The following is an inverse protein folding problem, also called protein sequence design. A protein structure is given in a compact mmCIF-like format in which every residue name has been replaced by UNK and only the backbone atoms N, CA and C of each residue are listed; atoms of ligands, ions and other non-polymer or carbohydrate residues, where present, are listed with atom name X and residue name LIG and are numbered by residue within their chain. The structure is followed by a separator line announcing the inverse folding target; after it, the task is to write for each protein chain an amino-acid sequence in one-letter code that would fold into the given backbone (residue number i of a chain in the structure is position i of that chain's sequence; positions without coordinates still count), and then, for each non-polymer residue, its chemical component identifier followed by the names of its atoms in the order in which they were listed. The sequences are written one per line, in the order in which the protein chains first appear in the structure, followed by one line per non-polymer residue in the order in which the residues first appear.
data_IF_918767898971
#
_entry.id   IF_918767898971
#
_cell.length_a   1.000
_cell.length_b   1.000
_cell.length_c   1.000
_cell.angle_alpha   90.00
_cell.angle_beta   90.00
_cell.angle_gamma   90.00
#
_symmetry.space_group_name_H-M   'P 1'
#
loop_
_entity.id
_entity.type
_entity.pdbx_description
1 polymer ?
#
# COMPACT_ATOMS: atom_id res chain seq x y z
N UNK A 1 -15.75 10.81 -7.73
CA UNK A 1 -14.40 11.73 -8.62
C UNK A 1 -14.12 12.77 -8.13
N UNK A 2 -15.16 13.94 -8.66
CA UNK A 2 -14.58 15.55 -7.76
C UNK A 2 -14.21 15.57 -6.49
N UNK A 3 -14.59 15.15 -5.41
CA UNK A 3 -14.44 14.74 -3.87
C UNK A 3 -13.10 14.77 -3.65
N UNK A 4 -12.73 13.66 -4.17
CA UNK A 4 -10.97 12.78 -4.21
C UNK A 4 -10.08 14.14 -4.70
N UNK A 5 -10.12 14.67 -5.38
CA UNK A 5 -9.19 15.56 -6.48
C UNK A 5 -8.55 16.36 -5.64
N UNK A 6 -9.92 16.67 -4.19
CA UNK A 6 -8.70 18.31 -3.49
C UNK A 6 -7.70 16.99 -2.62
N UNK A 7 -8.31 15.94 -2.42
CA UNK A 7 -7.47 15.30 -1.63
C UNK A 7 -5.80 15.03 -2.48
N UNK A 8 -5.70 14.79 -3.53
CA UNK A 8 -5.04 14.43 -4.46
C UNK A 8 -4.01 16.13 -4.45
N UNK A 9 -4.61 17.30 -4.44
CA UNK A 9 -3.70 18.21 -5.10
C UNK A 9 -3.02 18.63 -3.91
N UNK A 10 -3.40 18.19 -2.20
CA UNK A 10 -2.71 18.32 -1.00
C UNK A 10 -1.63 17.46 -0.66
N UNK A 11 -1.72 15.98 -1.26
CA UNK A 11 -1.46 14.97 -0.90
C UNK A 11 -0.06 15.31 -0.90
N UNK A 12 1.12 15.89 -2.31
CA UNK A 12 2.19 15.80 -2.08
C UNK A 12 2.94 16.63 -1.52
N UNK A 13 2.09 17.48 -1.26
CA UNK A 13 3.02 18.74 0.30
C UNK A 13 2.90 18.29 1.32
N UNK A 14 2.05 17.79 1.69
CA UNK A 14 1.84 16.73 3.24
C UNK A 14 3.11 15.45 3.17
N UNK A 15 3.22 15.12 2.03
CA UNK A 15 3.99 13.50 1.66
C UNK A 15 5.76 14.71 2.28
N UNK A 16 5.74 16.27 1.40
CA UNK A 16 6.83 16.54 1.68
C UNK A 16 7.33 17.07 3.27
N UNK A 17 6.11 17.50 3.76
CA UNK A 17 6.26 17.63 4.99
C UNK A 17 6.45 16.51 6.11
N UNK A 18 6.09 15.13 5.96
CA UNK A 18 6.15 14.42 6.45
C UNK A 18 7.98 13.65 6.19
N UNK A 19 8.05 13.84 5.08
CA UNK A 19 9.82 13.79 4.35
C UNK A 19 10.87 13.98 5.01
N UNK A 20 9.95 16.01 5.34
CA UNK A 20 11.09 17.10 6.18
C UNK A 20 11.45 15.89 7.83
N UNK A 21 10.13 15.67 8.13
CA UNK A 21 10.74 14.98 9.84
C UNK A 21 11.63 13.92 9.91
N UNK A 22 11.31 12.88 8.98
CA UNK A 22 11.85 11.50 8.71
C UNK A 22 13.17 11.95 8.06
N UNK A 23 13.50 12.99 7.44
CA UNK A 23 14.75 13.14 7.29
C UNK A 23 15.93 13.88 8.05
N UNK A 24 14.84 14.13 9.08
CA UNK A 24 16.05 14.90 10.81
C UNK A 24 15.88 13.53 11.82
N UNK A 25 15.45 12.30 11.19
CA UNK A 25 15.30 11.29 12.22
C UNK A 25 14.39 11.19 13.45
N UNK A 26 13.46 11.75 13.00
CA UNK A 26 12.25 12.35 13.98
C UNK A 26 10.60 11.95 13.81
N UNK A 27 10.72 10.48 14.00
CA UNK A 27 9.52 9.64 13.11
C UNK A 27 8.45 10.15 14.14
N UNK A 28 8.23 10.97 15.13
CA UNK A 28 6.89 11.12 16.16
C UNK A 28 5.91 11.84 15.26
N UNK A 29 6.37 12.97 14.60
CA UNK A 29 5.46 14.04 14.15
C UNK A 29 4.80 13.13 12.56
N UNK A 30 5.28 12.12 11.90
CA UNK A 30 4.97 10.93 10.95
C UNK A 30 4.38 10.32 11.51
N UNK A 31 4.11 9.87 12.23
CA UNK A 31 3.45 8.52 12.97
C UNK A 31 2.00 9.22 13.10
N UNK A 32 2.30 10.65 14.24
CA UNK A 32 0.95 11.20 15.03
C UNK A 32 -0.34 12.01 14.01
N UNK A 33 1.09 12.25 12.46
CA UNK A 33 -0.01 12.63 11.56
C UNK A 33 -0.52 11.35 11.18
N UNK A 34 -0.08 10.30 11.01
CA UNK A 34 -0.77 9.22 10.42
C UNK A 34 -1.99 9.21 11.15
N UNK A 35 -1.78 8.45 12.34
CA UNK A 35 -2.53 7.95 13.20
C UNK A 35 -3.89 9.37 13.26
N UNK A 36 -3.60 10.80 13.39
CA UNK A 36 -4.79 11.97 13.50
C UNK A 36 -5.60 11.64 11.87
N UNK A 37 -4.94 11.75 10.89
CA UNK A 37 -5.63 11.65 9.80
C UNK A 37 -6.16 10.37 9.76
N UNK A 38 -5.70 9.59 9.93
CA UNK A 38 -7.06 7.86 9.76
C UNK A 38 -8.66 8.16 11.34
N UNK A 39 -7.94 8.55 11.96
CA UNK A 39 -9.38 8.52 13.20
C UNK A 39 -10.14 9.96 12.50
N UNK A 40 -9.69 11.13 12.04
CA UNK A 40 -10.26 11.89 11.88
C UNK A 40 -11.23 11.48 10.64
N UNK A 41 -10.71 10.64 9.21
CA UNK A 41 -11.13 10.14 8.44
C UNK A 41 -12.04 9.26 8.57
N UNK A 42 -11.90 8.37 9.47
CA UNK A 42 -13.02 7.24 9.81
C UNK A 42 -14.09 7.60 10.83
N UNK A 43 -14.10 8.97 11.97
CA UNK A 43 -15.20 9.75 12.48
C UNK A 43 -15.67 10.84 11.58
N UNK A 44 -15.28 11.13 10.36
CA UNK A 44 -15.95 12.11 9.47
C UNK A 44 -16.75 11.03 8.66
N UNK A 45 -16.12 10.04 8.21
CA UNK A 45 -16.60 8.79 7.40
C UNK A 45 -18.33 8.16 7.97
N UNK A 46 -17.83 7.97 9.43
CA UNK A 46 -19.24 7.39 10.04
C UNK A 46 -19.99 8.91 10.07
N UNK A 47 -19.89 9.72 10.76
CA UNK A 47 -20.74 10.67 11.15
C UNK A 47 -21.59 11.06 9.62
N UNK A 48 -20.73 11.75 9.32
CA UNK A 48 -21.40 12.36 7.62
C UNK A 48 -22.29 11.01 7.01
N UNK A 49 -21.96 9.38 6.95
CA UNK A 49 -22.73 8.79 6.50
C UNK A 49 -23.89 8.53 7.08
N UNK A 50 -23.87 8.19 8.60
CA UNK A 50 -24.77 8.35 9.39
C UNK A 50 -25.86 9.19 9.59
N UNK A 51 -25.65 10.57 9.73
CA UNK A 51 -26.64 11.39 9.16
C UNK A 51 -27.13 11.74 8.08
N UNK A 52 -26.63 11.81 6.93
CA UNK A 52 -27.10 11.22 6.05
C UNK A 52 -28.41 10.24 5.34
N UNK A 53 -27.65 9.17 6.00
CA UNK A 53 -28.56 8.08 5.88
C UNK A 53 -29.74 7.62 7.20
N UNK A 54 -29.45 8.39 8.14
CA UNK A 54 -30.58 8.33 9.06
C UNK A 54 -31.25 9.36 9.06
N UNK A 55 -30.73 10.70 9.36
CA UNK A 55 -31.54 11.52 10.04
C UNK A 55 -31.85 12.76 8.71
N UNK A 56 -31.10 12.33 7.17
CA UNK A 56 -31.18 13.69 6.11
C UNK A 56 -32.24 12.77 5.41
N UNK A 57 -31.73 13.11 3.72
CA UNK A 57 -32.29 12.49 2.65
C UNK A 57 -32.24 11.13 2.73
N UNK A 58 -31.53 10.53 2.80
CA UNK A 58 -31.01 9.14 2.55
C UNK A 58 -30.53 8.25 1.12
N UNK A 59 -30.03 9.91 0.88
CA UNK A 59 -29.09 9.64 -0.62
C UNK A 59 -27.98 8.72 -0.54
N UNK A 60 -27.79 7.78 -0.55
CA UNK A 60 -26.54 6.89 -0.86
C UNK A 60 -25.43 7.78 -2.00
N UNK A 61 -25.71 8.34 -2.79
CA UNK A 61 -24.83 9.22 -3.85
C UNK A 61 -24.12 10.10 -2.88
N UNK A 62 -24.78 11.15 -1.85
CA UNK A 62 -24.53 11.89 -1.42
C UNK A 62 -23.37 11.01 -0.12
N UNK A 63 -24.04 10.15 0.58
CA UNK A 63 -23.45 9.12 1.68
C UNK A 63 -21.96 9.38 1.02
N UNK A 64 -21.92 7.91 0.01
CA UNK A 64 -20.32 7.46 -0.71
C UNK A 64 -19.86 8.94 -1.10
N UNK A 65 -20.21 10.12 -1.94
CA UNK A 65 -19.13 11.17 -1.88
C UNK A 65 -18.84 11.73 -0.57
N UNK A 66 -19.21 12.13 0.34
CA UNK A 66 -19.03 12.18 1.24
C UNK A 66 -18.04 11.22 2.47
N UNK A 67 -18.44 10.04 2.60
CA UNK A 67 -17.25 9.19 2.78
C UNK A 67 -15.95 9.40 2.06
N UNK A 68 -15.68 9.50 0.93
CA UNK A 68 -14.94 9.92 -0.11
C UNK A 68 -14.15 11.27 -0.02
N UNK A 69 -14.77 12.06 0.41
CA UNK A 69 -14.53 13.78 1.21
C UNK A 69 -13.68 13.74 2.51
N UNK A 70 -13.96 12.41 3.30
CA UNK A 70 -13.17 12.83 4.51
C UNK A 70 -11.78 12.00 4.26
N UNK A 71 -11.48 11.43 2.98
CA UNK A 71 -9.81 11.52 3.17
C UNK A 71 -9.04 13.19 2.94
N UNK A 72 -9.82 13.95 2.65
CA UNK A 72 -9.47 15.56 2.50
C UNK A 72 -9.71 15.93 3.89
N UNK A 73 -10.78 15.74 4.64
CA UNK A 73 -10.41 15.81 5.86
C UNK A 73 -9.61 15.42 7.06
N UNK A 74 -9.44 13.92 6.70
CA UNK A 74 -8.23 13.33 7.30
C UNK A 74 -6.77 14.03 7.48
N UNK A 75 -6.54 14.34 5.54
CA UNK A 75 -5.20 15.70 5.39
C UNK A 75 -5.26 16.93 5.80
N UNK A 76 -6.35 16.83 6.23
CA UNK A 76 -6.30 18.43 7.48
C UNK A 76 -5.82 18.57 8.31
N UNK A 77 -6.00 17.47 9.23
CA UNK A 77 -6.37 17.09 10.70
C UNK A 77 -4.54 16.69 10.50
N UNK A 78 -4.14 15.59 9.68
CA UNK A 78 -2.50 15.47 9.59
C UNK A 78 -1.60 16.87 9.22
N UNK A 79 -2.22 17.79 8.77
CA UNK A 79 -1.22 18.98 8.35
C UNK A 79 -1.23 19.83 9.78
N UNK A 80 -2.15 20.21 10.55
CA UNK A 80 -2.66 20.41 12.01
C UNK A 80 -1.42 19.43 12.91
N UNK A 81 -1.20 18.87 12.70
CA UNK A 81 -0.38 18.08 13.89
C UNK A 81 0.93 18.36 13.08
N UNK A 82 1.14 18.30 11.80
CA UNK A 82 2.87 18.45 11.37
C UNK A 82 3.05 20.00 11.73
N UNK A 83 1.62 20.74 11.14
CA UNK A 83 2.60 22.13 11.63
C UNK A 83 2.52 22.61 12.98
N UNK A 84 1.95 22.12 13.86
CA UNK A 84 2.05 22.09 15.56
C UNK A 84 3.70 21.53 15.63
N UNK A 85 4.03 20.02 15.16
CA UNK A 85 5.08 19.92 15.65
C UNK A 85 6.27 21.00 15.04
N UNK A 86 6.10 21.25 13.94
CA UNK A 86 6.89 22.74 13.83
C UNK A 86 6.81 23.39 13.89
N UNK A 87 5.73 24.21 14.97
CA UNK A 87 6.21 25.24 15.39
C UNK A 87 6.60 25.04 16.83
N UNK A 88 6.18 24.09 17.29
CA UNK A 88 7.22 23.36 18.91
C UNK A 88 7.89 23.45 19.07
N UNK A 89 9.11 22.65 17.41
CA UNK A 89 10.59 22.48 17.32
C UNK A 89 10.95 24.16 17.09
N UNK A 90 10.10 25.36 16.70
CA UNK A 90 10.90 26.26 16.20
C UNK A 90 11.81 26.16 14.92
N UNK A 91 11.17 24.97 13.88
CA UNK A 91 11.45 24.94 12.75
C UNK A 91 10.31 26.19 11.73
N UNK A 92 9.18 26.28 12.24
CA UNK A 92 8.38 27.34 11.41
C UNK A 92 9.12 28.05 10.29
N UNK A 93 10.27 29.18 11.27
CA UNK A 93 11.25 29.88 10.85
C UNK A 93 12.08 29.53 9.76
N UNK A 94 12.64 28.30 9.71
CA UNK A 94 13.47 27.44 8.93
C UNK A 94 12.71 27.50 7.50
N UNK A 95 11.42 26.96 7.80
CA UNK A 95 10.49 26.81 6.28
C UNK A 95 10.69 28.11 5.46
N UNK A 96 10.03 28.88 6.76
CA UNK A 96 9.21 30.49 5.94
C UNK A 96 10.31 31.39 5.55
N UNK A 97 11.40 31.74 6.42
CA UNK A 97 12.57 32.69 6.57
C UNK A 97 13.39 32.30 5.29
N UNK A 98 13.78 34.08 5.23
CA UNK A 98 14.31 34.10 4.24
C UNK A 98 15.94 33.67 4.56
N UNK A 99 16.10 32.38 4.74
CA UNK A 99 17.28 31.93 4.70
C UNK A 99 18.68 32.37 3.62
N UNK A 100 19.78 32.98 3.94
CA UNK A 100 20.56 33.07 2.99
C UNK A 100 20.93 31.83 2.64
N UNK A 101 20.51 31.99 1.02
CA UNK A 101 20.68 30.76 0.28
C UNK A 101 22.41 30.67 -0.37
N UNK A 102 22.45 29.37 0.38
CA UNK A 102 24.32 29.26 0.37
C UNK A 102 24.73 29.50 -1.12
N UNK A 103 25.31 30.02 -1.84
CA UNK A 103 25.47 30.64 -3.76
C UNK A 103 25.98 28.91 -4.07
N UNK A 104 26.45 28.13 -3.42
CA UNK A 104 27.23 26.77 -3.89
C UNK A 104 25.67 25.72 -4.12
N UNK A 105 24.06 25.98 -3.42
CA UNK A 105 23.53 24.76 -3.94
C UNK A 105 22.49 25.55 -4.95
N UNK A 106 22.47 24.28 -5.81
CA UNK A 106 21.94 24.73 -6.69
C UNK A 106 20.08 23.83 -6.56
N UNK A 107 18.97 24.47 -6.35
CA UNK A 107 17.77 23.92 -6.05
C UNK A 107 16.73 23.34 -7.08
N UNK A 108 17.52 23.57 -8.03
CA UNK A 108 16.89 22.79 -9.63
C UNK A 108 17.49 21.40 -9.63
N UNK A 109 18.85 21.53 -9.22
CA UNK A 109 19.65 20.15 -9.62
C UNK A 109 19.56 19.19 -8.66
N UNK A 110 19.10 19.64 -7.24
CA UNK A 110 18.74 19.02 -5.97
C UNK A 110 17.24 18.04 -6.64
N UNK A 111 15.91 18.95 -6.88
CA UNK A 111 14.89 18.30 -7.12
C UNK A 111 14.97 17.70 -8.32
N UNK A 112 15.81 17.56 -9.22
CA UNK A 112 15.74 16.72 -10.26
C UNK A 112 16.75 15.33 -9.93
N UNK A 113 17.61 15.73 -8.36
CA UNK A 113 18.24 14.10 -8.45
C UNK A 113 17.29 13.13 -7.63
N UNK A 114 16.53 13.96 -6.62
CA UNK A 114 15.42 13.80 -6.28
C UNK A 114 14.32 13.09 -6.38
N UNK A 115 13.89 13.56 -7.82
CA UNK A 115 13.26 12.75 -8.83
C UNK A 115 13.39 11.10 -9.40
N UNK A 116 15.20 11.49 -9.98
CA UNK A 116 15.41 10.63 -10.48
C UNK A 116 15.93 9.36 -9.12
N UNK A 117 16.06 9.73 -8.27
CA UNK A 117 16.07 8.49 -7.06
C UNK A 117 14.14 7.65 -6.87
N UNK A 118 13.64 8.72 -6.86
CA UNK A 118 11.81 8.53 -6.03
C UNK A 118 11.63 7.37 -7.62
N UNK A 119 11.88 7.56 -8.79
CA UNK A 119 11.34 6.53 -9.90
C UNK A 119 11.72 5.64 -9.54
N UNK A 120 12.91 4.92 -8.85
CA UNK A 120 12.59 3.44 -8.63
C UNK A 120 11.73 2.77 -7.91
N UNK A 121 11.73 3.84 -6.70
CA UNK A 121 11.08 3.33 -5.70
C UNK A 121 9.60 3.36 -6.00
N UNK A 122 8.74 4.33 -7.03
CA UNK A 122 7.29 4.38 -7.67
C UNK A 122 7.42 3.30 -8.40
N UNK A 123 8.29 3.25 -9.07
CA UNK A 123 7.85 2.12 -9.77
C UNK A 123 7.98 0.58 -8.74
N UNK A 124 8.47 0.25 -7.73
CA UNK A 124 8.71 -1.38 -7.27
C UNK A 124 7.78 -1.09 -6.29
N UNK A 125 7.33 0.51 -6.08
CA UNK A 125 6.34 0.14 -4.80
C UNK A 125 4.94 0.18 -5.31
N UNK A 126 4.71 0.22 -6.72
CA UNK A 126 3.35 -0.06 -7.56
C UNK A 126 3.23 -1.36 -7.68
N UNK A 127 3.89 -1.77 -7.52
CA UNK A 127 3.98 -3.59 -7.81
C UNK A 127 2.62 -4.09 -7.77
N UNK A 128 2.12 -4.11 -6.45
CA UNK A 128 0.69 -4.67 -5.90
C UNK A 128 -0.34 -4.27 -6.77
N UNK A 129 -0.42 -2.64 -6.91
CA UNK A 129 -1.20 -2.02 -7.83
C UNK A 129 -1.24 -2.31 -9.98
N UNK A 130 0.50 -2.47 -9.90
CA UNK A 130 0.18 -2.99 -11.12
C UNK A 130 -0.21 -4.83 -11.08
N UNK A 131 -0.37 -5.57 -10.73
CA UNK A 131 -0.59 -6.56 -10.91
C UNK A 131 -2.40 -6.76 -10.89
N UNK A 132 -2.64 -5.89 -10.05
CA UNK A 132 -4.25 -5.91 -9.63
C UNK A 132 -4.93 -5.23 -10.94
N UNK A 133 -4.10 -4.58 -11.84
CA UNK A 133 -4.49 -3.91 -12.86
C UNK A 133 -4.39 -4.74 -13.93
N UNK A 134 -3.22 -5.84 -14.26
CA UNK A 134 -3.34 -6.89 -14.89
C UNK A 134 -4.56 -7.43 -14.57
N UNK A 135 -5.24 -8.30 -13.18
CA UNK A 135 -5.96 -9.14 -13.02
C UNK A 135 -7.32 -8.06 -13.41
N UNK A 136 -7.43 -7.42 -13.63
CA UNK A 136 -8.95 -6.48 -13.61
C UNK A 136 -8.86 -6.33 -15.23
N UNK A 137 -7.82 -6.51 -15.95
CA UNK A 137 -7.83 -6.30 -17.31
C UNK A 137 -8.17 -7.46 -18.04
N UNK A 138 -7.56 -8.72 -17.44
CA UNK A 138 -7.49 -9.48 -18.08
C UNK A 138 -8.69 -10.65 -17.25
N UNK A 139 -9.07 -10.72 -16.28
CA UNK A 139 -9.92 -11.30 -15.79
C UNK A 139 -11.36 -11.94 -16.69
N UNK A 140 -11.95 -10.76 -16.27
CA UNK A 140 -13.43 -10.37 -16.74
C UNK A 140 -13.70 -11.38 -18.47
N UNK A 141 -12.61 -10.36 -19.34
CA UNK A 141 -12.11 -10.76 -20.82
C UNK A 141 -11.95 -12.00 -21.21
N UNK A 142 -11.26 -12.51 -20.13
CA UNK A 142 -10.71 -14.63 -20.58
C UNK A 142 -11.54 -14.90 -20.47
N UNK A 143 -12.45 -15.19 -19.16
CA UNK A 143 -13.09 -15.53 -18.53
C UNK A 143 -14.86 -15.64 -19.38
N UNK A 144 -15.29 -14.54 -20.25
CA UNK A 144 -16.07 -14.52 -21.20
C UNK A 144 -15.81 -15.25 -22.39
N UNK A 145 -14.54 -15.50 -22.59
CA UNK A 145 -14.32 -15.94 -23.80
C UNK A 145 -14.42 -17.69 -23.76
N UNK A 146 -14.36 -17.83 -22.48
CA UNK A 146 -13.79 -19.33 -22.29
C UNK A 146 -14.56 -19.92 -21.00
N UNK A 147 -15.90 -19.66 -20.56
CA UNK A 147 -16.93 -20.07 -19.86
C UNK A 147 -18.13 -19.29 -20.13
N UNK A 148 -18.89 -20.13 -20.02
CA UNK A 148 -20.54 -19.96 -20.40
C UNK A 148 -21.20 -18.84 -18.53
N UNK A 149 -20.11 -18.03 -18.03
CA UNK A 149 -20.39 -17.59 -17.10
C UNK A 149 -21.56 -16.35 -17.75
N UNK A 150 -22.80 -15.33 -17.12
CA UNK A 150 -23.22 -14.61 -17.57
C UNK A 150 -22.17 -12.93 -16.97
N UNK A 151 -22.14 -12.18 -17.06
CA UNK A 151 -21.56 -10.65 -16.89
C UNK A 151 -21.12 -10.88 -15.51
N UNK A 152 -22.28 -10.47 -14.83
CA UNK A 152 -22.88 -10.31 -13.65
C UNK A 152 -22.41 -11.28 -12.72
N UNK A 153 -22.02 -12.58 -12.95
CA UNK A 153 -21.76 -13.99 -11.99
C UNK A 153 -19.93 -13.75 -12.39
N UNK A 154 -19.41 -13.22 -13.62
CA UNK A 154 -18.30 -12.90 -13.48
C UNK A 154 -17.94 -11.80 -12.62
N UNK A 155 -18.35 -11.02 -12.84
CA UNK A 155 -18.36 -9.92 -11.79
C UNK A 155 -17.71 -10.18 -9.90
N UNK A 156 -19.00 -10.81 -9.79
CA UNK A 156 -19.27 -11.52 -8.37
C UNK A 156 -18.02 -12.13 -8.51
N UNK A 157 -17.67 -12.98 -9.12
CA UNK A 157 -16.03 -14.46 -9.27
C UNK A 157 -15.25 -13.29 -8.76
N UNK A 158 -15.05 -12.11 -9.53
CA UNK A 158 -14.02 -11.00 -9.19
C UNK A 158 -13.88 -9.79 -8.35
N UNK A 159 -15.27 -10.32 -7.76
CA UNK A 159 -15.09 -9.66 -6.41
C UNK A 159 -14.42 -10.68 -5.29
N UNK A 160 -15.05 -11.81 -5.03
CA UNK A 160 -14.23 -13.11 -4.76
C UNK A 160 -12.85 -12.99 -4.75
N UNK A 161 -12.32 -12.85 -5.69
CA UNK A 161 -10.68 -12.77 -6.15
C UNK A 161 -9.69 -11.77 -5.55
N UNK A 162 -10.73 -10.20 -5.78
CA UNK A 162 -10.03 -9.09 -5.64
C UNK A 162 -10.39 -8.27 -3.98
N UNK A 163 -11.66 -8.26 -4.35
CA UNK A 163 -12.39 -6.65 -3.29
C UNK A 163 -12.38 -8.12 -1.72
N UNK A 164 -13.14 -9.15 -2.29
CA UNK A 164 -13.26 -9.56 -0.66
C UNK A 164 -11.89 -9.65 0.29
N UNK A 165 -11.16 -10.95 -0.12
CA UNK A 165 -9.57 -10.81 0.75
C UNK A 165 -9.26 -9.55 0.75
N UNK A 166 -8.88 -8.20 0.06
CA UNK A 166 -8.17 -7.27 0.20
C UNK A 166 -8.02 -6.41 1.69
N UNK A 167 -9.33 -6.58 2.57
CA UNK A 167 -9.68 -6.48 3.75
C UNK A 167 -8.45 -7.09 4.64
N UNK A 168 -8.42 -8.35 4.74
CA UNK A 168 -7.39 -8.97 5.48
C UNK A 168 -6.25 -9.19 5.21
N UNK A 169 -5.74 -9.00 3.68
CA UNK A 169 -4.55 -9.32 2.81
C UNK A 169 -3.86 -7.81 3.01
N UNK A 170 -4.75 -6.73 3.11
CA UNK A 170 -3.92 -5.88 3.37
C UNK A 170 -3.52 -5.46 4.71
N UNK A 171 -4.51 -5.84 5.76
CA UNK A 171 -3.20 -5.84 7.01
C UNK A 171 -2.72 -6.50 7.11
N UNK A 172 -2.53 -7.66 6.43
CA UNK A 172 -1.26 -8.41 7.17
C UNK A 172 0.09 -7.73 6.13
N UNK A 173 -0.02 -7.13 4.97
CA UNK A 173 0.79 -6.08 4.32
C UNK A 173 1.23 -5.15 4.68
N UNK A 174 0.25 -4.35 5.56
CA UNK A 174 0.54 -3.22 6.47
C UNK A 174 1.46 -3.16 7.72
N UNK A 175 1.78 -5.07 8.23
CA UNK A 175 2.75 -5.21 9.26
C UNK A 175 4.17 -5.48 8.34
N UNK A 176 3.95 -6.17 7.08
CA UNK A 176 5.35 -5.88 6.38
C UNK A 176 5.93 -4.72 5.78
N UNK A 177 5.29 -4.16 5.45
CA UNK A 177 5.48 -2.35 5.33
C UNK A 177 6.30 -1.34 6.31
N UNK A 178 5.61 -1.88 7.65
CA UNK A 178 5.89 -1.56 8.65
C UNK A 178 7.21 -1.70 9.11
N UNK A 179 7.65 -2.80 8.90
CA UNK A 179 9.09 -3.81 9.03
C UNK A 179 10.19 -2.88 8.55
N UNK A 180 9.77 -3.55 7.29
CA UNK A 180 10.33 -2.49 5.89
C UNK A 180 11.04 -0.91 6.13
N UNK A 181 9.86 -0.04 6.54
CA UNK A 181 9.71 1.09 7.09
C UNK A 181 10.90 1.76 8.18
N UNK A 182 10.90 0.98 8.74
CA UNK A 182 11.65 0.91 10.17
C UNK A 182 13.50 0.20 10.11
N UNK A 183 13.32 -0.79 8.75
CA UNK A 183 14.90 -1.40 8.72
C UNK A 183 14.94 -0.28 7.51
N UNK A 184 14.65 0.01 6.62
CA UNK A 184 15.59 0.74 5.40
C UNK A 184 16.39 1.76 6.26
N UNK A 185 16.24 2.91 6.63
CA UNK A 185 17.20 3.78 7.27
C UNK A 185 18.33 3.41 7.62
N UNK A 186 18.10 2.29 8.63
CA UNK A 186 19.36 1.41 9.84
C UNK A 186 19.62 0.69 8.83
N UNK A 187 19.44 0.04 7.26
CA UNK A 187 20.62 -0.46 6.92
C UNK A 187 21.24 0.78 6.07
N UNK A 188 20.59 1.60 4.88
CA UNK A 188 21.47 2.58 4.82
C UNK A 188 22.65 2.94 5.35
N UNK A 189 22.18 3.28 6.71
CA UNK A 189 23.05 4.40 7.34
C UNK A 189 24.06 3.24 7.88
N UNK A 190 24.23 1.68 7.86
CA UNK A 190 25.29 0.53 7.98
C UNK A 190 26.02 0.56 6.46
N UNK A 191 25.32 0.55 5.18
CA UNK A 191 25.77 0.42 4.17
C UNK A 191 26.53 1.83 3.98
N UNK A 192 26.73 3.09 4.07
CA UNK A 192 27.16 4.76 4.26
C UNK A 192 28.53 3.97 5.23
N UNK A 193 28.48 3.20 6.33
CA UNK A 193 29.43 2.96 7.48
C UNK A 193 30.24 2.42 6.85
N UNK A 194 29.83 1.49 6.11
CA UNK A 194 30.72 0.32 5.10
C UNK A 194 31.03 -1.08 6.17
N UNK A 195 29.73 -0.87 7.00
CA UNK A 195 29.17 -2.19 8.08
C UNK A 195 28.30 -3.08 7.44
N UNK A 196 29.04 -4.14 6.23
CA UNK A 196 28.27 -5.32 5.79
C UNK A 196 27.96 -6.05 6.46
N UNK A 197 28.31 -6.37 7.70
CA UNK A 197 27.89 -7.32 8.59
C UNK A 197 27.02 -6.58 9.54
N UNK A 198 27.09 -5.56 9.84
CA UNK A 198 26.23 -4.93 10.39
C UNK A 198 24.52 -4.76 9.68
N UNK A 199 24.89 -4.56 8.42
CA UNK A 199 23.71 -5.00 7.12
C UNK A 199 23.25 -5.66 7.01
N UNK A 200 24.00 -7.06 6.91
CA UNK A 200 23.63 -8.96 6.51
C UNK A 200 22.50 -9.26 7.83
N UNK A 201 23.21 -8.66 8.77
CA UNK A 201 22.15 -8.84 10.14
C UNK A 201 20.78 -8.50 10.53
N UNK A 202 20.95 -6.84 9.72
CA UNK A 202 19.28 -6.21 9.88
C UNK A 202 18.57 -6.48 8.91
N UNK A 203 19.42 -7.61 7.67
CA UNK A 203 18.50 -7.95 6.73
C UNK A 203 17.54 -9.36 7.38
N UNK A 204 18.65 -10.11 7.83
CA UNK A 204 18.09 -11.31 8.48
C UNK A 204 17.20 -10.99 9.76
N UNK A 205 17.80 -10.27 10.45
CA UNK A 205 16.19 -10.13 11.35
C UNK A 205 15.04 -9.25 11.11
N UNK A 206 15.21 -8.35 9.89
CA UNK A 206 13.72 -7.69 9.27
C UNK A 206 13.20 -9.17 8.61
N UNK A 207 13.75 -10.10 7.79
CA UNK A 207 13.03 -11.11 7.39
C UNK A 207 12.52 -12.36 8.60
N UNK A 208 13.52 -12.67 9.14
CA UNK A 208 12.51 -13.42 10.81
C UNK A 208 11.75 -12.83 11.38
N UNK A 209 11.72 -11.34 11.78
CA UNK A 209 11.00 -10.85 12.48
C UNK A 209 9.07 -10.87 11.57
N UNK A 210 9.88 -10.45 9.65
CA UNK A 210 8.34 -10.88 9.22
C UNK A 210 7.52 -11.92 9.69
N UNK A 211 8.88 -13.16 9.04
CA UNK A 211 8.43 -14.83 9.15
C UNK A 211 7.64 -15.09 10.13
N UNK A 212 8.15 -14.75 11.74
CA UNK A 212 7.68 -14.82 12.87
C UNK A 212 5.78 -14.39 12.86
N UNK A 213 6.03 -13.31 12.13
CA UNK A 213 4.46 -12.79 12.32
C UNK A 213 3.71 -13.24 11.21
N UNK A 214 3.94 -13.02 9.96
CA UNK A 214 3.20 -13.54 8.54
C UNK A 214 2.81 -14.81 8.49
N UNK A 215 3.68 -15.72 8.78
CA UNK A 215 3.35 -17.19 9.12
C UNK A 215 2.54 -17.67 9.81
N UNK A 216 2.46 -17.16 11.27
CA UNK A 216 1.19 -17.38 12.30
C UNK A 216 -0.24 -16.88 11.47
N UNK A 217 0.25 -15.30 11.43
CA UNK A 217 -0.83 -15.20 11.17
C UNK A 217 -1.95 -15.54 9.70
N UNK A 218 -0.94 -15.78 8.40
CA UNK A 218 -2.04 -16.19 7.59
C UNK A 218 -2.49 -18.20 7.79
N UNK A 219 -1.69 -18.76 8.88
CA UNK A 219 -1.67 -20.14 9.05
C UNK A 219 -3.19 -19.61 10.49
N UNK A 220 -3.44 -18.64 10.85
CA UNK A 220 -4.36 -18.05 11.66
C UNK A 220 -5.95 -17.52 10.97
N UNK A 221 -5.13 -17.33 9.65
CA UNK A 221 -6.43 -16.46 8.77
C UNK A 221 -6.57 -17.66 8.40
N UNK A 222 -6.07 -18.48 7.74
CA UNK A 222 -6.73 -19.82 6.69
C UNK A 222 -7.45 -20.53 7.87
N UNK A 223 -7.20 -21.12 8.99
CA UNK A 223 -7.62 -22.05 9.67
C UNK A 223 -9.50 -20.94 10.09
N UNK A 224 -9.50 -19.95 10.22
CA UNK A 224 -10.42 -19.06 10.40
C UNK A 224 -11.39 -18.54 9.28
N UNK A 225 -10.68 -19.01 8.01
CA UNK A 225 -10.99 -18.40 6.82
C UNK A 225 -12.63 -18.01 6.68
N UNK A 226 -13.64 -19.29 7.10
CA UNK A 226 -14.94 -19.11 7.13
C UNK A 226 -15.16 -17.97 7.96
N UNK A 227 -15.19 -17.86 9.43
CA UNK A 227 -16.08 -17.13 10.28
C UNK A 227 -14.95 -15.70 10.16
N UNK A 228 -14.07 -15.19 9.36
CA UNK A 228 -13.39 -14.24 9.00
C UNK A 228 -14.39 -13.81 7.65
N UNK A 229 -14.51 -14.45 6.48
CA UNK A 229 -15.24 -14.15 5.48
C UNK A 229 -16.93 -14.05 5.75
N UNK A 230 -17.31 -15.15 6.71
CA UNK A 230 -18.78 -14.48 7.15
C UNK A 230 -19.04 -13.39 7.65
N UNK A 231 -18.27 -12.66 9.00
CA UNK A 231 -18.19 -11.77 9.37
C UNK A 231 -18.47 -9.97 8.08
N UNK A 232 -17.47 -10.56 7.32
CA UNK A 232 -17.51 -9.11 6.26
C UNK A 232 -18.61 -9.44 5.20
N UNK A 233 -18.67 -10.63 4.56
CA UNK A 233 -19.81 -10.76 3.24
C UNK A 233 -20.86 -11.91 3.48
N UNK A 234 -21.30 -12.24 4.52
CA UNK A 234 -22.49 -13.35 5.14
C UNK A 234 -21.42 -14.92 4.37
N UNK A 235 -22.24 -15.99 4.69
CA UNK A 235 -21.99 -17.23 4.32
C UNK A 235 -21.08 -17.47 3.25
N UNK A 236 -19.82 -17.42 3.08
CA UNK A 236 -19.23 -17.81 1.42
C UNK A 236 -19.73 -19.05 1.19
N UNK A 237 -19.85 -19.13 -0.41
CA UNK A 237 -19.97 -20.22 -1.53
C UNK A 237 -18.57 -21.15 -1.31
N UNK A 238 -18.37 -22.28 -1.98
CA UNK A 238 -17.45 -22.98 -1.99
C UNK A 238 -16.35 -22.16 -3.10
N UNK A 239 -16.89 -21.39 -4.13
CA UNK A 239 -15.71 -20.68 -4.55
C UNK A 239 -15.15 -19.61 -4.08
N UNK A 240 -15.88 -18.73 -3.17
CA UNK A 240 -16.10 -17.77 -2.39
C UNK A 240 -14.87 -18.29 -1.71
N UNK A 241 -15.11 -19.02 -0.75
CA UNK A 241 -13.88 -19.91 0.70
C UNK A 241 -12.93 -20.19 -0.31
N UNK A 242 -12.69 -20.95 -0.99
CA UNK A 242 -11.38 -21.65 -1.74
C UNK A 242 -10.72 -20.17 -2.09
N UNK A 243 -11.27 -19.28 -3.10
CA UNK A 243 -10.58 -17.93 -3.84
C UNK A 243 -9.71 -16.96 -2.50
N UNK A 244 -10.65 -16.93 -0.98
CA UNK A 244 -9.91 -16.34 0.23
C UNK A 244 -9.34 -17.12 0.18
N UNK A 245 -9.07 -18.37 1.11
CA UNK A 245 -7.99 -19.05 1.22
C UNK A 245 -6.97 -19.14 0.64
N UNK A 246 -6.73 -19.17 -0.87
CA UNK A 246 -5.82 -19.06 -1.59
C UNK A 246 -5.14 -17.52 -1.79
N UNK A 247 -5.99 -16.67 -1.52
CA UNK A 247 -5.29 -15.20 -1.79
C UNK A 247 -5.09 -15.08 -0.25
N UNK A 248 -5.15 -15.46 0.80
CA UNK A 248 -4.60 -15.19 2.01
C UNK A 248 -3.41 -16.22 2.27
N UNK A 249 -3.32 -17.51 1.62
CA UNK A 249 -2.33 -18.11 1.41
C UNK A 249 -0.85 -16.99 0.42
N UNK A 250 -1.20 -16.58 -0.66
CA UNK A 250 0.01 -15.45 -1.60
C UNK A 250 -0.07 -14.21 -0.66
N UNK A 251 -0.51 -14.06 0.12
CA UNK A 251 -0.20 -12.69 0.72
C UNK A 251 1.65 -13.26 1.60
N UNK A 252 1.99 -14.22 2.03
CA UNK A 252 3.32 -14.20 2.10
C UNK A 252 4.03 -13.98 0.99
N UNK A 253 3.97 -13.75 0.06
CA UNK A 253 5.12 -13.70 -1.50
C UNK A 253 4.76 -12.13 -1.14
N UNK A 254 3.73 -11.79 -1.70
CA UNK A 254 3.50 -10.17 -1.28
C UNK A 254 4.39 -9.64 -0.53
N UNK A 255 4.37 -9.78 1.02
CA UNK A 255 4.95 -9.39 2.20
C UNK A 255 6.39 -9.40 1.65
N UNK A 256 7.12 -10.59 1.83
CA UNK A 256 8.38 -10.79 1.08
C UNK A 256 8.90 -9.83 -0.15
N UNK A 257 8.29 -9.72 -0.83
CA UNK A 257 8.62 -8.39 -2.13
C UNK A 257 8.31 -7.04 -1.04
N UNK A 258 7.42 -6.72 -0.49
CA UNK A 258 7.39 -5.52 0.00
C UNK A 258 8.37 -5.28 1.43
N UNK A 259 9.07 -6.20 1.50
CA UNK A 259 10.09 -5.99 2.47
C UNK A 259 11.43 -6.15 1.99
N UNK A 260 11.96 -7.05 0.82
CA UNK A 260 12.96 -7.04 0.17
C UNK A 260 13.17 -6.01 -1.18
N UNK A 261 11.99 -5.81 -1.45
CA UNK A 261 12.27 -4.37 -2.89
C UNK A 261 12.74 -3.07 -2.54
N UNK A 262 12.52 -2.87 -1.17
CA UNK A 262 13.18 -1.90 -0.51
C UNK A 262 14.09 -1.40 -0.14
N UNK A 263 14.55 -2.66 0.53
CA UNK A 263 16.14 -3.33 0.99
C UNK A 263 17.02 -3.24 0.14
N UNK A 264 16.80 -3.75 -1.10
CA UNK A 264 17.78 -3.84 -2.16
C UNK A 264 17.65 -2.81 -2.12
N UNK A 265 16.88 -1.45 -2.55
CA UNK A 265 17.18 -0.22 -2.70
C UNK A 265 17.92 0.69 -1.77
N UNK A 266 17.99 -0.11 -0.35
CA UNK A 266 18.44 0.78 0.53
C UNK A 266 20.07 0.08 1.02
N UNK A 267 20.48 -1.12 0.22
CA UNK A 267 21.36 -1.18 -0.42
C UNK A 267 22.43 -0.82 -1.61
N UNK A 268 21.55 -0.09 -2.25
CA UNK A 268 22.15 0.65 -3.53
C UNK A 268 21.97 -0.08 -4.81
N UNK A 269 21.32 -0.82 -4.49
CA UNK A 269 21.48 -1.99 -5.42
C UNK A 269 19.85 -2.03 -6.10
N UNK A 270 19.85 -0.76 -6.63
CA UNK A 270 18.09 -0.06 -7.39
C UNK A 270 17.92 -0.72 -8.43
N UNK A 271 19.01 -0.88 -9.42
CA UNK A 271 18.63 -1.60 -10.60
C UNK A 271 18.59 -3.07 -10.47
N UNK A 272 18.64 -3.59 -9.71
CA UNK A 272 18.46 -4.84 -9.11
C UNK A 272 16.71 -5.20 -8.96
N UNK A 273 16.64 -4.20 -8.43
CA UNK A 273 15.13 -4.14 -7.78
C UNK A 273 14.35 -3.74 -9.07
N UNK A 274 14.44 -3.56 -9.80
CA UNK A 274 13.73 -2.94 -10.97
C UNK A 274 13.51 -4.23 -12.08
N UNK A 275 14.89 -4.58 -12.30
CA UNK A 275 15.06 -5.57 -13.00
C UNK A 275 14.48 -6.70 -12.45
N UNK A 276 14.09 -7.21 -11.65
CA UNK A 276 13.49 -8.33 -10.74
C UNK A 276 11.99 -8.08 -10.97
N UNK A 277 11.51 -6.66 -10.83
CA UNK A 277 10.28 -6.15 -10.59
C UNK A 277 9.71 -6.56 -12.19
N UNK A 278 10.54 -5.93 -13.00
CA UNK A 278 10.29 -5.99 -14.45
C UNK A 278 10.13 -7.24 -14.97
N UNK A 279 10.61 -8.46 -14.06
CA UNK A 279 11.13 -9.96 -14.75
C UNK A 279 9.73 -10.36 -14.05
N UNK A 280 9.64 -10.27 -12.62
CA UNK A 280 7.99 -10.45 -12.59
C UNK A 280 6.59 -10.08 -13.03
N UNK A 281 6.84 -8.91 -12.98
CA UNK A 281 5.22 -8.14 -13.88
C UNK A 281 5.34 -9.27 -15.54
N UNK A 282 6.44 -9.52 -16.32
CA UNK A 282 6.55 -10.32 -17.62
C UNK A 282 5.91 -11.52 -16.93
N UNK A 283 6.53 -12.23 -16.40
CA UNK A 283 6.48 -13.86 -15.60
C UNK A 283 4.32 -13.92 -15.73
N UNK A 284 4.32 -12.73 -14.51
CA UNK A 284 2.50 -12.79 -14.33
C UNK A 284 2.25 -12.68 -16.09
N UNK A 285 2.74 -11.63 -16.48
CA UNK A 285 1.74 -11.38 -18.00
C UNK A 285 1.49 -12.34 -18.89
N UNK A 286 2.39 -13.12 -18.81
CA UNK A 286 2.79 -14.98 -19.78
C UNK A 286 1.61 -15.57 -19.01
N UNK A 287 1.63 -15.88 -17.87
CA UNK A 287 1.44 -17.21 -16.95
C UNK A 287 -0.23 -16.41 -17.26
N UNK A 288 -0.77 -15.32 -16.65
CA UNK A 288 -2.13 -14.72 -16.64
C UNK A 288 -3.30 -15.51 -17.31
N UNK A 289 -2.78 -14.97 -18.62
CA UNK A 289 -4.16 -16.16 -19.60
C UNK A 289 -3.71 -17.64 -19.55
N UNK A 290 -3.30 -18.10 -19.60
CA UNK A 290 -3.01 -19.79 -19.16
C UNK A 290 -3.57 -19.85 -18.10
N UNK A 291 -3.06 -19.60 -17.04
CA UNK A 291 -3.63 -20.18 -15.72
C UNK A 291 -5.22 -19.66 -15.41
N UNK A 292 -5.39 -18.47 -16.52
CA UNK A 292 -7.04 -18.64 -16.01
C UNK A 292 -8.04 -19.53 -16.87
N UNK A 293 -7.05 -19.53 -18.21
CA UNK A 293 -7.73 -20.63 -18.78
C UNK A 293 -8.19 -21.96 -18.45
N UNK A 294 -6.94 -22.64 -17.63
CA UNK A 294 -7.15 -24.00 -17.19
C UNK A 294 -7.03 -23.93 -15.81
N UNK A 295 -7.51 -22.94 -15.04
CA UNK A 295 -7.80 -22.76 -13.72
C UNK A 295 -8.81 -21.78 -13.17
N UNK A 296 -9.49 -21.27 -13.92
CA UNK A 296 -10.08 -20.63 -13.82
C UNK A 296 -9.69 -18.98 -12.82
N UNK A 297 -10.66 -18.82 -12.02
CA UNK A 297 -10.37 -17.79 -11.10
C UNK A 297 -9.69 -18.23 -9.73
N UNK A 298 -8.77 -18.92 -9.70
CA UNK A 298 -7.38 -19.34 -9.36
C UNK A 298 -6.06 -19.10 -10.34
N UNK A 299 -6.05 -18.58 -11.23
CA UNK A 299 -5.27 -18.07 -12.32
C UNK A 299 -4.61 -17.17 -11.83
N UNK A 300 -5.14 -16.04 -11.33
CA UNK A 300 -4.49 -14.73 -11.21
C UNK A 300 -3.55 -14.93 -9.91
N UNK A 301 -4.69 -15.69 -8.63
CA UNK A 301 -3.82 -16.14 -7.49
C UNK A 301 -2.13 -16.29 -7.60
N UNK A 302 -2.49 -17.21 -8.54
CA UNK A 302 -0.81 -18.73 -8.99
C UNK A 302 -0.18 -17.24 -9.49
N UNK A 303 -0.66 -16.99 -10.72
CA UNK A 303 0.26 -15.85 -11.37
C UNK A 303 0.86 -15.02 -10.69
N UNK A 304 -0.14 -14.17 -9.73
CA UNK A 304 0.89 -13.15 -8.96
C UNK A 304 1.44 -14.02 -8.07
N UNK A 305 1.34 -15.56 -7.68
CA UNK A 305 2.11 -15.88 -6.18
C UNK A 305 3.73 -15.89 -6.97
N UNK A 306 3.58 -16.72 -8.23
CA UNK A 306 5.21 -17.03 -9.67
C UNK A 306 5.62 -15.55 -9.64
N UNK A 307 4.83 -15.05 -10.01
CA UNK A 307 5.32 -14.06 -10.63
C UNK A 307 6.13 -12.59 -9.52
#
# INVERSE_FOLDING_TARGET
MRSLSWAVVIFPSMSVLRGFFQGFNNMKPYALSQIAEQIIRVIWMLLATFFIMKIGTGDYVTAVVQSTFAAFIGMLASYGVLFFYLWKEGKLKSLFGKQAVHPDINPTAIVIETFKEAIPFIITGSAIQLFQLIDQWTFIRTMERFTSYSNSQLQVLYAYLSSNPSKITMILIAVALSIAGVGIPLLTENMVKKDLKGAAKLIINNLQLLLLFIVPAIAGSVILAKPLYTVFYGAPDSQAHLLFVASLIQVIFLALYSVLAPMLQAIFETRKAINYFAIGVLVKAILQLPLIIFLGALGPVISTAIG
#
